data_IF_640035150569
#
_entry.id   IF_640035150569
#
_cell.length_a   1.000
_cell.length_b   1.000
_cell.length_c   1.000
_cell.angle_alpha   90.00
_cell.angle_beta   90.00
_cell.angle_gamma   90.00
#
_symmetry.space_group_name_H-M   'P 1'
#
loop_
_entity.id
_entity.type
_entity.pdbx_description
1 polymer ?
#
# COMPACT_ATOMS: atom_id res chain seq x y z
N UNK A 1 16.51 25.79 -8.86
CA UNK A 1 15.51 25.45 -8.92
C UNK A 1 16.09 23.65 -8.42
N UNK A 2 15.51 23.29 -7.34
CA UNK A 2 15.98 22.00 -6.91
C UNK A 2 15.18 20.78 -7.48
N UNK A 3 15.72 19.87 -8.74
CA UNK A 3 14.76 18.98 -8.54
C UNK A 3 14.57 17.64 -8.09
N UNK A 4 13.31 17.82 -7.39
CA UNK A 4 13.20 16.40 -6.79
C UNK A 4 13.37 15.65 -7.27
N UNK A 5 14.06 14.47 -6.89
CA UNK A 5 14.43 13.14 -7.91
C UNK A 5 12.97 12.49 -7.74
N UNK A 6 12.30 12.24 -8.59
CA UNK A 6 11.33 11.11 -8.87
C UNK A 6 11.43 10.38 -7.65
N UNK A 7 10.39 10.67 -6.20
CA UNK A 7 10.55 9.28 -5.47
C UNK A 7 10.29 7.93 -5.62
N UNK A 8 10.81 7.03 -6.03
CA UNK A 8 10.61 5.91 -6.31
C UNK A 8 9.63 4.87 -5.78
N UNK A 9 8.40 5.17 -6.40
CA UNK A 9 6.90 4.75 -5.57
C UNK A 9 7.26 3.30 -5.50
N UNK A 10 6.63 2.73 -4.11
CA UNK A 10 6.45 1.44 -4.16
C UNK A 10 5.50 0.76 -5.09
N UNK A 11 5.59 -0.21 -5.26
CA UNK A 11 4.77 -0.80 -5.77
C UNK A 11 5.05 -2.76 -5.91
N UNK A 12 3.56 -3.46 -5.58
CA UNK A 12 3.67 -4.86 -4.94
C UNK A 12 3.66 -5.66 -6.75
N UNK A 13 4.23 -6.23 -6.98
CA UNK A 13 4.43 -7.38 -8.42
C UNK A 13 3.60 -8.63 -7.89
N UNK A 14 2.05 -8.62 -8.00
CA UNK A 14 1.44 -9.41 -7.84
C UNK A 14 1.56 -10.86 -8.30
N UNK A 15 1.98 -10.67 -9.49
CA UNK A 15 2.20 -11.57 -10.96
C UNK A 15 3.78 -12.56 -10.28
N UNK A 16 4.38 -12.17 -9.05
CA UNK A 16 5.80 -12.73 -8.85
C UNK A 16 5.55 -14.19 -8.67
N UNK A 17 6.24 -15.10 -8.91
CA UNK A 17 6.55 -16.53 -8.12
C UNK A 17 7.03 -16.25 -7.14
N UNK A 18 8.04 -15.03 -6.63
CA UNK A 18 7.99 -15.01 -5.44
C UNK A 18 7.50 -13.99 -4.32
N UNK A 19 5.97 -14.58 -3.81
CA UNK A 19 5.55 -13.07 -3.43
C UNK A 19 5.70 -12.74 -1.97
N UNK A 20 6.82 -13.69 -0.99
CA UNK A 20 6.68 -13.14 0.13
C UNK A 20 8.35 -11.90 -0.28
N UNK A 21 8.71 -12.27 -0.90
CA UNK A 21 10.60 -11.76 -1.48
C UNK A 21 9.68 -10.10 -1.67
N UNK A 22 8.86 -10.70 -2.75
CA UNK A 22 7.94 -9.24 -3.36
C UNK A 22 7.49 -8.09 -1.72
N UNK A 23 7.03 -8.98 -1.34
CA UNK A 23 5.99 -8.53 -0.49
C UNK A 23 6.99 -7.60 0.94
N UNK A 24 8.18 -8.47 1.33
CA UNK A 24 9.58 -7.60 2.23
C UNK A 24 10.02 -6.37 1.14
N UNK A 25 10.11 -6.34 0.18
CA UNK A 25 10.52 -4.83 -0.72
C UNK A 25 9.69 -4.41 -0.57
N UNK A 26 8.38 -4.65 -0.87
CA UNK A 26 7.37 -3.60 -1.22
C UNK A 26 7.35 -2.92 0.41
N UNK A 27 7.24 -3.70 1.80
CA UNK A 27 6.78 -3.34 3.00
C UNK A 27 8.18 -2.32 3.13
N UNK A 28 9.69 -2.50 2.86
CA UNK A 28 10.58 -1.77 3.53
C UNK A 28 10.78 -0.83 2.27
N UNK A 29 10.00 -0.63 0.59
CA UNK A 29 9.56 0.94 0.60
C UNK A 29 8.95 1.31 1.07
N UNK A 30 7.80 1.13 1.36
CA UNK A 30 7.22 1.80 1.52
C UNK A 30 7.59 2.27 3.35
N UNK A 31 7.76 1.51 4.43
CA UNK A 31 8.90 2.16 5.91
C UNK A 31 9.88 3.18 5.29
N UNK A 32 10.18 2.97 4.93
CA UNK A 32 11.19 3.97 3.92
C UNK A 32 10.32 5.54 3.88
N UNK A 33 9.81 5.45 3.29
CA UNK A 33 8.60 6.75 2.56
C UNK A 33 8.22 7.18 3.91
N UNK A 34 7.44 6.54 4.60
CA UNK A 34 6.72 6.96 5.61
C UNK A 34 7.48 6.93 6.69
N UNK A 35 8.71 6.63 6.93
CA UNK A 35 10.07 7.40 8.25
C UNK A 35 10.44 8.40 7.39
N UNK A 36 10.48 8.83 6.25
CA UNK A 36 10.91 9.92 5.28
C UNK A 36 10.07 10.74 5.14
N UNK A 37 10.07 11.00 3.28
CA UNK A 37 9.28 12.02 3.00
C UNK A 37 7.93 12.16 3.17
N UNK A 38 7.34 10.93 3.35
CA UNK A 38 5.34 10.87 3.83
C UNK A 38 5.97 10.74 5.49
N UNK A 39 6.30 11.09 6.66
CA UNK A 39 6.26 10.86 8.32
C UNK A 39 5.29 11.73 8.65
N UNK A 40 4.99 12.98 8.28
CA UNK A 40 3.85 13.65 8.69
C UNK A 40 2.64 13.69 8.14
N UNK A 41 2.41 12.67 7.72
CA UNK A 41 1.38 12.22 6.43
C UNK A 41 0.57 11.71 7.90
N UNK A 42 -1.30 12.00 7.82
CA UNK A 42 -1.56 11.21 8.91
C UNK A 42 -1.71 9.66 8.38
N UNK A 43 -2.66 9.00 9.11
CA UNK A 43 -1.95 7.77 9.24
C UNK A 43 -2.94 7.06 7.80
N UNK A 44 -4.54 7.88 7.76
CA UNK A 44 -5.45 7.77 7.03
C UNK A 44 -5.24 7.72 5.59
N UNK A 45 -4.24 8.61 5.25
CA UNK A 45 -3.56 8.91 4.31
C UNK A 45 -2.17 8.03 3.58
N UNK A 46 -1.80 7.38 4.82
CA UNK A 46 -0.94 6.12 4.38
C UNK A 46 -1.16 5.52 4.23
N UNK A 47 -2.62 4.60 4.72
CA UNK A 47 -2.89 3.79 4.16
C UNK A 47 -3.73 3.70 2.65
N UNK A 48 -4.40 4.86 2.52
CA UNK A 48 -4.52 5.29 0.88
C UNK A 48 -3.50 5.20 -0.09
N UNK A 49 -2.36 5.43 0.63
CA UNK A 49 -1.17 5.35 -0.26
C UNK A 49 -0.56 4.09 -0.68
N UNK A 50 -0.98 2.95 0.64
CA UNK A 50 -0.44 1.62 0.48
C UNK A 50 -1.37 0.80 -0.70
N UNK A 51 -3.13 1.26 -0.59
CA UNK A 51 -3.43 0.72 -1.42
C UNK A 51 -3.40 0.90 -2.88
N UNK A 52 -3.25 2.31 -3.54
CA UNK A 52 -2.96 2.87 -4.39
C UNK A 52 -1.23 2.13 -4.55
N UNK A 53 -0.45 1.89 -4.22
CA UNK A 53 0.92 1.12 -4.33
C UNK A 53 0.39 -0.68 -4.85
N UNK A 54 -0.25 -1.03 -3.96
CA UNK A 54 -0.67 -2.60 -4.49
C UNK A 54 -1.35 -2.17 -5.40
N UNK A 55 -1.56 -1.49 -6.58
CA UNK A 55 -2.42 -1.52 -7.49
C UNK A 55 -3.85 -1.90 -7.12
N UNK A 56 -4.64 -2.46 -8.38
CA UNK A 56 -5.99 -3.12 -8.52
C UNK A 56 -6.21 -3.98 -7.76
N UNK A 57 -5.15 -5.25 -7.79
CA UNK A 57 -5.60 -6.37 -6.84
C UNK A 57 -5.49 -6.01 -5.47
N UNK A 58 -4.97 -5.01 -5.17
CA UNK A 58 -4.75 -4.68 -3.44
C UNK A 58 -6.16 -3.83 -3.33
N UNK A 59 -6.37 -2.93 -4.17
CA UNK A 59 -7.63 -2.35 -3.96
C UNK A 59 -8.53 -3.07 -3.88
N UNK A 60 -8.83 -4.66 -4.46
CA UNK A 60 -9.90 -5.27 -4.88
C UNK A 60 -10.01 -6.17 -3.22
N UNK A 61 -8.41 -5.76 -3.28
CA UNK A 61 -8.88 -6.67 -2.12
C UNK A 61 -9.32 -5.99 -0.41
N UNK A 62 -9.30 -4.99 -0.55
CA UNK A 62 -9.32 -3.28 0.59
C UNK A 62 -10.83 -3.82 0.30
N UNK A 63 -11.63 -3.71 -0.85
CA UNK A 63 -13.37 -3.41 -1.58
C UNK A 63 -13.83 -4.64 -0.94
N UNK A 64 -13.07 -5.91 -0.75
CA UNK A 64 -13.70 -6.96 0.04
C UNK A 64 -13.65 -7.31 1.50
N UNK A 65 -13.17 -6.27 1.85
CA UNK A 65 -12.94 -6.05 3.69
C UNK A 65 -14.35 -4.73 3.90
N UNK A 66 -15.06 -4.06 3.04
CA UNK A 66 -15.98 -3.78 2.85
C UNK A 66 -17.26 -4.12 3.97
N UNK A 67 -17.06 -4.58 4.69
CA UNK A 67 -18.32 -5.52 5.25
C UNK A 67 -19.32 -4.65 5.42
N UNK A 68 -20.34 -4.87 4.45
CA UNK A 68 -21.53 -4.41 4.15
C UNK A 68 -22.44 -4.51 5.67
N UNK A 69 -23.43 -4.03 6.03
CA UNK A 69 -23.94 -4.02 7.03
C UNK A 69 -24.82 -5.28 7.22
N UNK A 70 -25.03 -6.01 6.33
CA UNK A 70 -25.77 -7.33 6.05
C UNK A 70 -24.43 -8.62 6.76
N UNK A 71 -22.72 -8.43 6.38
CA UNK A 71 -22.25 -9.36 6.84
C UNK A 71 -21.71 -9.05 8.02
N UNK A 72 -21.87 -8.07 8.53
CA UNK A 72 -21.63 -7.53 9.94
C UNK A 72 -21.92 -8.78 10.85
N UNK A 73 -23.02 -9.57 10.57
CA UNK A 73 -23.55 -10.41 11.36
C UNK A 73 -23.86 -12.01 11.45
N UNK A 74 -22.24 -12.13 10.29
CA UNK A 74 -22.40 -13.77 10.10
C UNK A 74 -20.85 -14.05 10.70
N UNK A 75 -20.27 -13.40 10.97
CA UNK A 75 -19.43 -14.04 11.87
C UNK A 75 -19.51 -14.19 13.52
#
# INVERSE_FOLDING_TARGET
MTTIAPINTPKFNWESSDRETEWRRFKLMCNVLFRGPLKDEDDDVKCWYLINWMGPDGAEVYCTWQLTNEEKYTF
#
